data_IF_186748138292
#
_entry.id   IF_186748138292
#
_cell.length_a   1.000
_cell.length_b   1.000
_cell.length_c   1.000
_cell.angle_alpha   90.00
_cell.angle_beta   90.00
_cell.angle_gamma   90.00
#
_symmetry.space_group_name_H-M   'P 1'
#
loop_
_entity.id
_entity.type
_entity.pdbx_description
1 polymer ?
#
# COMPACT_ATOMS: atom_id res chain seq x y z
N UNK A 1 -9.05 47.29 -11.21
CA UNK A 1 -8.15 46.72 -10.33
C UNK A 1 -8.12 45.34 -10.90
N UNK A 2 -7.00 44.40 -11.13
CA UNK A 2 -6.60 43.70 -11.48
C UNK A 2 -6.58 42.68 -10.37
N UNK A 3 -7.63 41.49 -10.28
CA UNK A 3 -8.05 40.54 -9.29
C UNK A 3 -6.05 39.62 -8.60
N UNK A 4 -5.93 39.93 -7.46
CA UNK A 4 -4.94 39.33 -7.00
C UNK A 4 -5.17 37.76 -7.28
N UNK A 5 -5.21 37.19 -8.53
CA UNK A 5 -5.17 35.79 -8.68
C UNK A 5 -3.81 35.36 -7.60
N UNK A 6 -4.71 34.35 -6.58
CA UNK A 6 -3.97 33.92 -5.43
C UNK A 6 -2.41 32.69 -5.64
N UNK A 7 -1.46 33.03 -5.06
CA UNK A 7 -0.47 32.41 -5.61
C UNK A 7 -0.27 31.34 -5.23
N UNK A 8 -1.64 30.42 -4.70
CA UNK A 8 -1.97 29.21 -3.78
C UNK A 8 -1.86 28.30 -5.66
N UNK A 9 -3.05 28.78 -5.95
CA UNK A 9 -3.54 28.63 -7.85
C UNK A 9 -2.28 27.96 -8.78
N UNK A 10 -1.37 28.77 -8.28
CA UNK A 10 0.19 27.96 -9.43
C UNK A 10 1.03 27.00 -8.56
N UNK A 11 0.88 26.74 -7.59
CA UNK A 11 1.14 25.44 -7.24
C UNK A 11 -0.24 24.47 -7.56
N UNK A 12 0.47 23.65 -8.92
CA UNK A 12 -0.08 22.33 -9.25
C UNK A 12 0.28 21.43 -8.00
N UNK A 13 -0.26 21.28 -6.80
CA UNK A 13 -0.06 20.26 -5.49
C UNK A 13 -0.32 18.56 -6.14
N UNK A 14 -1.29 18.67 -7.44
CA UNK A 14 -1.35 17.43 -7.68
C UNK A 14 -0.29 16.92 -8.48
N UNK A 15 0.19 17.27 -9.22
CA UNK A 15 1.50 16.13 -9.66
C UNK A 15 2.63 16.05 -8.88
N UNK A 16 2.68 16.99 -7.32
CA UNK A 16 4.10 16.47 -6.25
C UNK A 16 3.13 15.42 -5.54
N UNK A 17 2.23 15.08 -5.50
CA UNK A 17 1.68 14.08 -4.45
C UNK A 17 2.00 12.39 -5.05
N UNK A 18 1.91 12.57 -6.25
CA UNK A 18 2.59 10.92 -6.96
C UNK A 18 3.67 10.32 -6.99
N UNK A 19 4.99 11.40 -6.59
CA UNK A 19 6.11 11.09 -6.41
C UNK A 19 6.27 10.49 -4.67
N UNK A 20 6.68 9.18 -5.07
CA UNK A 20 6.57 8.46 -3.80
C UNK A 20 7.80 8.88 -2.77
N UNK A 21 8.38 9.77 -3.52
CA UNK A 21 9.46 10.39 -2.26
C UNK A 21 8.95 11.95 -1.77
N UNK A 22 7.73 12.19 -1.95
CA UNK A 22 6.98 13.31 -0.87
C UNK A 22 7.22 13.62 0.59
N UNK A 23 7.54 14.04 1.25
CA UNK A 23 7.52 14.33 2.62
C UNK A 23 5.41 14.37 3.13
N UNK A 24 5.03 14.92 1.93
CA UNK A 24 3.54 14.38 2.12
C UNK A 24 2.85 13.37 1.54
N UNK A 25 3.50 12.51 0.93
CA UNK A 25 3.21 10.89 0.87
C UNK A 25 2.39 10.22 2.32
N UNK A 26 0.97 9.97 2.41
CA UNK A 26 0.92 9.03 3.95
C UNK A 26 1.49 8.05 3.20
N UNK A 27 2.83 7.35 4.39
CA UNK A 27 3.62 6.01 4.60
C UNK A 27 2.30 5.34 4.80
N UNK A 28 2.35 4.23 4.08
CA UNK A 28 1.54 2.92 4.16
C UNK A 28 1.54 2.60 5.91
N UNK A 29 -0.13 2.43 6.26
CA UNK A 29 0.18 2.13 7.99
C UNK A 29 -0.18 0.89 7.73
N UNK A 30 1.33 0.15 8.16
CA UNK A 30 0.81 -1.47 8.38
C UNK A 30 0.09 -1.90 9.93
N UNK A 31 -0.97 -2.95 9.66
CA UNK A 31 -1.31 -3.12 11.03
C UNK A 31 -1.26 -4.14 11.70
N UNK A 32 -1.01 -4.58 12.41
CA UNK A 32 -1.18 -5.97 13.22
C UNK A 32 -1.93 -6.75 12.72
N UNK A 33 -1.86 -8.08 12.21
CA UNK A 33 -2.82 -9.32 11.74
C UNK A 33 -2.37 -10.53 12.56
N UNK A 34 -3.27 -10.89 13.17
CA UNK A 34 -3.19 -12.56 14.05
C UNK A 34 -3.27 -13.71 12.65
N UNK A 35 -1.93 -14.48 12.97
CA UNK A 35 -2.10 -15.70 11.78
C UNK A 35 -2.08 -16.73 12.80
N UNK A 36 -2.55 -17.93 12.10
CA UNK A 36 -1.94 -19.19 13.08
C UNK A 36 -0.57 -19.22 12.65
N UNK A 37 0.37 -20.25 13.60
CA UNK A 37 1.60 -20.34 14.40
C UNK A 37 2.68 -21.15 12.82
N UNK A 38 1.83 -22.23 12.44
CA UNK A 38 1.90 -22.96 11.43
C UNK A 38 2.24 -22.03 10.29
N UNK A 39 1.33 -21.21 10.18
CA UNK A 39 1.44 -20.24 8.70
C UNK A 39 2.68 -19.24 8.91
N UNK A 40 2.65 -18.44 10.46
CA UNK A 40 3.74 -17.61 10.52
C UNK A 40 5.45 -18.17 10.42
N UNK A 41 5.64 -19.82 11.00
CA UNK A 41 6.79 -19.89 10.74
C UNK A 41 6.82 -20.60 9.39
N UNK A 42 6.06 -20.77 8.13
CA UNK A 42 6.10 -20.71 7.07
C UNK A 42 7.01 -19.35 5.96
N UNK A 43 6.10 -18.62 6.70
CA UNK A 43 6.65 -17.06 6.61
C UNK A 43 7.92 -16.70 6.38
N UNK A 44 8.28 -17.24 7.92
CA UNK A 44 9.64 -17.02 8.23
C UNK A 44 10.87 -17.76 7.82
N UNK A 45 10.38 -18.76 7.09
CA UNK A 45 11.06 -19.82 6.88
C UNK A 45 11.35 -19.06 5.09
N UNK A 46 10.66 -18.71 4.56
CA UNK A 46 10.52 -17.95 3.26
C UNK A 46 11.24 -16.41 3.07
N UNK A 47 10.91 -15.82 4.18
CA UNK A 47 11.59 -14.77 4.29
C UNK A 47 13.33 -14.35 4.71
N UNK A 48 13.25 -15.59 5.48
CA UNK A 48 14.65 -16.16 5.67
C UNK A 48 15.62 -16.73 4.80
N UNK A 49 15.12 -17.23 4.03
CA UNK A 49 15.23 -17.98 2.47
C UNK A 49 15.41 -17.35 1.18
N UNK A 50 14.27 -16.08 0.78
CA UNK A 50 14.61 -15.18 -0.01
C UNK A 50 15.35 -13.77 0.18
N UNK A 51 15.38 -13.45 1.78
CA UNK A 51 16.08 -12.18 2.28
C UNK A 51 14.97 -11.05 2.24
N UNK A 52 14.06 -11.57 2.03
CA UNK A 52 12.67 -10.27 2.07
C UNK A 52 11.92 -10.29 3.10
N UNK A 53 11.74 -8.85 3.54
CA UNK A 53 10.58 -8.46 5.07
C UNK A 53 9.57 -9.49 4.63
N UNK A 54 8.91 -9.90 6.17
CA UNK A 54 7.77 -10.54 6.49
C UNK A 54 6.65 -10.00 6.11
N UNK A 55 6.62 -9.09 6.03
CA UNK A 55 5.60 -8.15 5.24
C UNK A 55 5.48 -8.04 3.32
N UNK A 56 6.49 -7.97 3.02
CA UNK A 56 6.60 -8.30 1.57
C UNK A 56 5.87 -9.21 0.91
N UNK A 57 6.49 -10.33 2.02
CA UNK A 57 6.34 -11.93 1.57
C UNK A 57 4.61 -11.97 1.73
N UNK A 58 4.07 -11.18 3.08
CA UNK A 58 2.62 -11.91 3.29
C UNK A 58 1.62 -11.02 2.39
N UNK A 59 2.20 -9.66 1.86
CA UNK A 59 1.21 -9.16 1.19
C UNK A 59 1.68 -9.48 -0.28
N UNK A 60 2.46 -9.63 -1.10
CA UNK A 60 2.40 -10.74 -2.10
C UNK A 60 1.41 -12.11 -2.16
N UNK A 61 1.75 -12.79 -0.63
CA UNK A 61 0.36 -13.87 -0.87
C UNK A 61 -0.86 -13.73 -0.62
N UNK A 62 -1.27 -12.29 0.36
CA UNK A 62 -2.47 -11.95 -0.02
C UNK A 62 -2.99 -11.21 -1.40
N UNK A 63 -2.38 -10.53 -1.83
CA UNK A 63 -2.23 -10.27 -3.80
C UNK A 63 -2.70 -11.05 -4.45
N UNK A 64 -1.81 -12.08 -4.34
CA UNK A 64 -2.12 -13.46 -5.24
C UNK A 64 -3.20 -13.87 -5.14
N UNK A 65 -3.70 -14.48 -3.73
CA UNK A 65 -4.95 -15.17 -3.05
C UNK A 65 -6.57 -14.20 -3.90
N UNK A 66 -6.11 -12.80 -3.67
CA UNK A 66 -7.20 -11.53 -3.47
C UNK A 66 -7.33 -12.01 -5.44
N UNK A 67 -6.20 -11.64 -6.05
CA UNK A 67 -6.52 -11.92 -7.40
C UNK A 67 -7.30 -13.51 -7.76
N UNK A 68 -6.34 -14.63 -7.95
CA UNK A 68 -7.03 -15.74 -7.96
C UNK A 68 -8.60 -15.55 -7.38
N UNK A 69 -8.78 -15.11 -6.29
CA UNK A 69 -10.24 -14.97 -5.67
C UNK A 69 -11.38 -14.28 -6.63
N UNK A 70 -10.84 -13.32 -7.20
CA UNK A 70 -11.58 -12.43 -7.97
C UNK A 70 -12.26 -11.33 -6.87
N UNK A 71 -11.77 -11.46 -5.54
CA UNK A 71 -12.23 -11.06 -4.42
C UNK A 71 -12.77 -8.95 -4.58
N UNK A 72 -11.46 -8.61 -5.99
CA UNK A 72 -12.10 -7.18 -5.89
C UNK A 72 -13.34 -7.08 -6.35
N UNK A 73 -13.38 -7.79 -7.91
CA UNK A 73 -14.67 -7.61 -8.30
C UNK A 73 -15.95 -8.08 -7.25
N UNK A 74 -15.52 -9.00 -6.29
CA UNK A 74 -16.73 -9.45 -5.67
C UNK A 74 -17.21 -8.03 -4.39
N UNK A 75 -16.19 -7.33 -4.44
CA UNK A 75 -16.40 -6.39 -3.20
C UNK A 75 -15.50 -5.03 -3.68
N UNK A 76 -16.63 -4.68 -4.61
CA UNK A 76 -16.08 -3.62 -5.35
C UNK A 76 -16.63 -2.07 -4.99
N UNK A 77 -17.82 -2.80 -4.67
CA UNK A 77 -18.91 -1.62 -3.65
C UNK A 77 -18.29 -1.12 -2.41
N UNK A 78 -17.43 -2.37 -1.83
CA UNK A 78 -17.09 -1.92 -0.01
C UNK A 78 -15.94 -1.40 -0.07
N UNK A 79 -14.76 -1.32 -1.06
CA UNK A 79 -13.50 -0.59 -0.73
C UNK A 79 -13.39 0.72 -1.27
#
# INVERSE_FOLDING_TARGET
MPEKKSLLDQLNVKDKLENRDSPFAKDEKTKPLRIRESKYDLVNVISFKTGTKKVDVLDNILEAGIKQLKLREQYKDEL
#
